data_IF_410354285098
#
_entry.id   IF_410354285098
#
_cell.length_a   1.000
_cell.length_b   1.000
_cell.length_c   1.000
_cell.angle_alpha   90.00
_cell.angle_beta   90.00
_cell.angle_gamma   90.00
#
_symmetry.space_group_name_H-M   'P 1'
#
loop_
_entity.id
_entity.type
_entity.pdbx_description
1 polymer ?
#
# COMPACT_ATOMS: atom_id res chain seq x y z
N UNK A 1 -38.01 -43.98 28.07
CA UNK A 1 -38.24 -43.46 27.04
C UNK A 1 -38.00 -42.27 26.27
N UNK A 2 -39.72 -41.39 26.68
CA UNK A 2 -40.06 -40.50 26.80
C UNK A 2 -39.13 -39.06 26.87
N UNK A 3 -38.37 -39.26 28.50
CA UNK A 3 -38.16 -38.23 28.50
C UNK A 3 -36.25 -38.33 28.21
N UNK A 4 -35.37 -39.51 27.44
CA UNK A 4 -34.51 -39.52 26.98
C UNK A 4 -34.54 -38.68 25.52
N UNK A 5 -35.66 -38.82 24.84
CA UNK A 5 -35.99 -38.19 23.64
C UNK A 5 -35.90 -36.80 24.22
N UNK A 6 -36.58 -35.97 25.25
CA UNK A 6 -36.93 -34.65 25.07
C UNK A 6 -35.14 -34.19 25.80
N UNK A 7 -34.61 -35.29 26.51
CA UNK A 7 -33.06 -34.73 26.62
C UNK A 7 -32.13 -34.50 25.37
N UNK A 8 -32.12 -35.71 24.47
CA UNK A 8 -31.38 -35.75 23.24
C UNK A 8 -32.03 -34.60 22.17
N UNK A 9 -33.31 -34.09 22.69
CA UNK A 9 -34.09 -32.79 21.62
C UNK A 9 -33.13 -31.54 21.78
N UNK A 10 -33.25 -31.11 23.29
CA UNK A 10 -32.66 -30.28 23.99
C UNK A 10 -30.98 -30.21 23.83
N UNK A 11 -29.83 -30.98 23.53
CA UNK A 11 -29.34 -31.22 23.30
C UNK A 11 -28.86 -30.83 21.52
N UNK A 12 -29.86 -31.50 20.86
CA UNK A 12 -29.46 -31.20 19.48
C UNK A 12 -29.71 -29.65 19.08
N UNK A 13 -30.81 -29.21 20.10
CA UNK A 13 -30.95 -27.44 19.73
C UNK A 13 -29.24 -26.66 20.98
N UNK A 14 -29.29 -26.92 21.47
CA UNK A 14 -27.94 -26.27 22.34
C UNK A 14 -26.80 -26.87 21.39
N UNK A 15 -26.64 -27.52 20.69
CA UNK A 15 -25.59 -27.82 19.97
C UNK A 15 -26.04 -26.79 18.71
N UNK A 16 -27.20 -27.17 17.77
CA UNK A 16 -27.23 -26.07 16.88
C UNK A 16 -27.31 -24.47 16.97
N UNK A 17 -27.71 -24.50 18.38
CA UNK A 17 -27.44 -22.45 18.87
C UNK A 17 -25.84 -22.29 18.77
N UNK A 18 -25.39 -22.87 19.32
CA UNK A 18 -23.56 -23.15 20.06
C UNK A 18 -23.35 -22.99 18.57
N UNK A 19 -23.10 -23.69 17.74
CA UNK A 19 -22.57 -23.67 16.47
C UNK A 19 -23.31 -22.89 15.14
N UNK A 20 -24.69 -22.41 15.14
CA UNK A 20 -24.82 -21.02 15.15
C UNK A 20 -24.28 -19.67 15.65
N UNK A 21 -23.67 -19.62 16.55
CA UNK A 21 -23.27 -18.65 17.60
C UNK A 21 -21.96 -18.26 16.91
N UNK A 22 -20.87 -19.71 16.58
CA UNK A 22 -19.37 -19.47 16.30
C UNK A 22 -19.32 -19.34 14.40
N UNK A 23 -20.46 -19.38 14.02
CA UNK A 23 -20.34 -19.44 12.31
C UNK A 23 -21.02 -17.65 12.19
N UNK A 24 -21.45 -17.38 13.27
CA UNK A 24 -21.88 -16.00 13.09
C UNK A 24 -20.97 -14.65 13.97
N UNK A 25 -19.77 -15.66 14.60
CA UNK A 25 -18.33 -15.06 14.78
C UNK A 25 -17.38 -14.99 13.77
N UNK A 26 -17.56 -15.75 13.48
CA UNK A 26 -16.39 -16.15 12.13
C UNK A 26 -17.14 -15.45 10.88
N UNK A 27 -18.36 -15.26 10.92
CA UNK A 27 -18.52 -14.25 9.69
C UNK A 27 -18.41 -12.83 9.85
N UNK A 28 -18.49 -12.45 11.09
CA UNK A 28 -18.32 -11.00 11.56
C UNK A 28 -17.21 -10.40 11.61
N UNK A 29 -15.56 -11.48 11.08
CA UNK A 29 -14.05 -10.89 11.44
C UNK A 29 -13.64 -11.36 9.68
N UNK A 30 -14.34 -10.88 8.52
CA UNK A 30 -12.96 -10.47 7.53
C UNK A 30 -14.16 -9.22 6.27
N UNK A 31 -13.89 -8.25 6.64
CA UNK A 31 -14.13 -7.09 5.90
C UNK A 31 -13.33 -5.84 6.69
N UNK A 32 -12.51 -6.04 6.77
CA UNK A 32 -11.38 -4.76 7.53
C UNK A 32 -11.81 -4.17 6.34
N UNK A 33 -12.02 -3.21 6.02
CA UNK A 33 -11.88 -1.89 4.91
C UNK A 33 -10.49 -1.41 5.26
N UNK A 34 -9.29 -1.98 4.85
CA UNK A 34 -7.79 -1.42 5.19
C UNK A 34 -7.79 -0.43 3.68
N UNK A 35 -7.06 0.61 4.48
CA UNK A 35 -6.72 1.33 3.68
C UNK A 35 -5.97 0.97 2.60
N UNK A 36 -4.69 0.40 3.03
CA UNK A 36 -3.96 -0.65 2.07
C UNK A 36 -3.80 -2.40 1.50
N UNK A 37 -3.79 -2.76 0.58
CA UNK A 37 -3.46 -4.27 0.92
C UNK A 37 -2.47 -4.73 1.19
N UNK A 38 -1.10 -4.08 1.14
CA UNK A 38 -0.08 -4.73 1.57
C UNK A 38 1.18 -3.23 2.17
N UNK A 39 1.95 -4.14 3.06
CA UNK A 39 2.97 -2.90 3.94
C UNK A 39 4.65 -3.12 3.09
N UNK A 40 4.88 -1.84 2.43
CA UNK A 40 6.92 -2.48 1.95
C UNK A 40 7.28 -1.65 2.88
N UNK A 41 8.69 -2.17 3.78
CA UNK A 41 9.34 -0.84 4.91
C UNK A 41 10.71 -0.83 3.18
N UNK A 42 10.82 0.64 3.37
CA UNK A 42 11.47 1.04 2.34
C UNK A 42 12.87 1.64 3.30
N UNK A 43 14.18 0.79 2.77
CA UNK A 43 15.23 0.91 3.73
C UNK A 43 16.35 2.10 3.39
N UNK A 44 15.89 3.17 4.17
CA UNK A 44 16.32 4.06 4.26
C UNK A 44 18.12 4.38 4.73
N UNK A 45 18.44 2.90 5.05
CA UNK A 45 20.04 2.90 5.38
C UNK A 45 20.76 2.95 3.43
N UNK A 46 19.85 2.62 2.74
CA UNK A 46 20.66 2.13 1.71
C UNK A 46 20.31 3.41 0.44
N UNK A 47 19.11 4.02 0.83
CA UNK A 47 19.16 5.02 -0.24
C UNK A 47 18.53 6.23 0.81
N UNK A 48 19.13 6.94 1.71
CA UNK A 48 18.51 7.98 2.25
C UNK A 48 18.32 9.45 1.71
N UNK A 49 18.93 9.81 0.74
CA UNK A 49 18.47 10.65 -0.29
C UNK A 49 16.65 10.87 -1.05
N UNK A 50 16.66 9.56 -1.08
CA UNK A 50 15.21 9.68 -1.81
C UNK A 50 14.41 8.93 -0.56
N UNK A 51 14.63 8.46 1.03
CA UNK A 51 14.07 7.92 1.96
C UNK A 51 13.69 9.20 2.49
N UNK A 52 14.63 10.04 2.75
CA UNK A 52 14.26 11.82 3.20
C UNK A 52 13.46 12.53 2.36
N UNK A 53 13.37 12.23 1.39
CA UNK A 53 12.37 12.88 0.24
C UNK A 53 10.61 12.79 0.54
N UNK A 54 10.65 11.05 0.53
CA UNK A 54 9.54 10.09 1.14
C UNK A 54 8.82 10.49 2.39
N UNK A 55 9.50 10.51 3.57
CA UNK A 55 9.32 10.80 4.68
C UNK A 55 8.85 12.56 4.40
N UNK A 56 9.21 13.31 3.97
CA UNK A 56 9.34 15.22 3.82
C UNK A 56 8.00 15.47 3.14
N UNK A 57 7.67 14.20 2.01
CA UNK A 57 6.62 14.41 1.32
C UNK A 57 5.20 14.46 2.28
N UNK A 58 5.35 12.85 2.81
CA UNK A 58 4.07 12.37 3.77
C UNK A 58 4.20 13.34 4.85
N UNK A 59 4.65 13.96 5.32
CA UNK A 59 5.17 15.06 6.07
C UNK A 59 4.33 16.20 5.78
N UNK A 60 4.08 16.70 4.67
CA UNK A 60 3.48 17.70 3.76
C UNK A 60 1.93 17.31 3.54
N UNK A 61 1.37 15.99 3.61
CA UNK A 61 0.40 15.38 3.40
C UNK A 61 0.29 14.65 1.95
N UNK A 62 0.97 14.28 1.36
CA UNK A 62 1.24 13.29 0.36
C UNK A 62 0.95 12.42 0.89
N UNK A 63 -0.23 11.57 -0.37
CA UNK A 63 0.03 10.00 0.25
C UNK A 63 0.89 9.38 0.79
N UNK A 64 1.02 8.72 1.81
CA UNK A 64 2.08 7.34 2.25
C UNK A 64 1.36 6.05 1.45
N UNK A 65 0.20 5.94 0.54
CA UNK A 65 -0.09 4.93 0.23
C UNK A 65 0.28 5.03 -1.42
N UNK A 66 0.39 4.13 -1.98
CA UNK A 66 0.76 3.99 -3.60
C UNK A 66 -0.42 2.98 -3.91
N UNK A 67 -1.31 3.43 -4.60
CA UNK A 67 -2.22 2.42 -5.51
C UNK A 67 -1.75 2.11 -6.89
N UNK A 68 -1.38 1.08 -7.08
CA UNK A 68 -0.12 0.71 -8.65
C UNK A 68 -1.36 1.37 -9.57
N UNK A 69 -0.91 1.79 -10.56
CA UNK A 69 -1.66 2.49 -11.62
C UNK A 69 -0.13 2.51 -12.84
N UNK A 70 0.38 1.33 -13.57
CA UNK A 70 1.31 1.54 -14.20
C UNK A 70 1.38 1.89 -15.49
N UNK A 71 0.01 1.79 -15.98
CA UNK A 71 -0.33 2.15 -17.09
C UNK A 71 -0.77 4.02 -17.69
N UNK A 72 -1.19 4.57 -16.27
CA UNK A 72 -0.81 5.90 -16.33
C UNK A 72 0.72 6.84 -16.26
N UNK A 73 1.56 5.41 -16.14
CA UNK A 73 2.75 6.42 -15.47
C UNK A 73 3.17 7.54 -16.19
N UNK A 74 3.00 7.24 -17.62
CA UNK A 74 4.13 8.49 -18.40
C UNK A 74 3.33 9.95 -18.30
N UNK A 75 1.77 9.50 -18.26
CA UNK A 75 1.27 10.85 -18.04
C UNK A 75 1.73 11.51 -16.62
N UNK A 76 1.67 10.87 -15.83
CA UNK A 76 1.45 10.90 -14.46
C UNK A 76 3.41 11.70 -14.27
N UNK A 77 4.37 10.95 -14.89
CA UNK A 77 5.81 11.77 -14.77
C UNK A 77 5.73 12.67 -15.62
N UNK A 78 4.62 13.04 -16.86
CA UNK A 78 4.34 14.61 -17.28
C UNK A 78 4.11 15.80 -16.59
N UNK A 79 3.00 15.23 -15.53
CA UNK A 79 2.38 16.09 -15.28
C UNK A 79 3.31 16.66 -13.61
N UNK A 80 4.03 15.66 -13.25
CA UNK A 80 4.60 15.94 -11.83
C UNK A 80 6.19 17.26 -12.26
N UNK A 81 6.42 16.46 -13.39
CA UNK A 81 7.57 17.50 -14.13
C UNK A 81 7.57 18.48 -14.48
N UNK A 82 6.50 18.67 -14.95
CA UNK A 82 6.11 20.24 -15.90
C UNK A 82 6.86 21.32 -14.85
N UNK A 83 7.41 22.06 -15.88
CA UNK A 83 8.29 23.37 -15.59
C UNK A 83 9.04 23.03 -14.28
N UNK A 84 9.23 21.86 -14.41
CA UNK A 84 11.31 21.74 -13.40
C UNK A 84 11.80 21.17 -14.41
N UNK A 85 12.63 22.26 -14.37
CA UNK A 85 14.19 22.01 -15.41
C UNK A 85 14.80 20.93 -15.14
N UNK A 86 15.49 20.08 -16.17
CA UNK A 86 16.76 19.40 -15.98
C UNK A 86 17.75 19.74 -15.06
N UNK A 87 18.47 19.08 -14.12
CA UNK A 87 19.87 19.67 -13.36
C UNK A 87 20.87 18.74 -13.42
N UNK A 88 22.09 19.00 -14.00
CA UNK A 88 22.97 18.49 -14.14
C UNK A 88 23.65 17.42 -12.93
N UNK A 89 23.86 15.81 -13.20
CA UNK A 89 24.15 15.56 -11.87
C UNK A 89 23.08 14.78 -10.91
N UNK A 90 21.83 14.98 -10.91
CA UNK A 90 20.76 14.79 -10.34
C UNK A 90 19.68 14.46 -11.23
N UNK A 91 18.70 13.31 -11.03
CA UNK A 91 17.55 12.67 -10.95
C UNK A 91 16.23 13.59 -10.25
N UNK A 92 15.41 14.05 -11.03
CA UNK A 92 14.21 14.44 -10.26
C UNK A 92 13.32 12.87 -9.51
N UNK A 93 13.53 12.84 -8.47
CA UNK A 93 12.31 12.44 -7.79
C UNK A 93 10.96 12.71 -7.50
N UNK A 94 10.18 11.74 -7.33
CA UNK A 94 8.66 11.97 -6.81
C UNK A 94 8.05 11.47 -6.11
N UNK A 95 7.19 11.80 -5.49
CA UNK A 95 6.42 11.30 -4.43
C UNK A 95 5.29 12.38 -3.96
N UNK A 96 4.14 11.82 -4.54
CA UNK A 96 4.39 10.17 -5.02
C UNK A 96 4.06 9.72 -6.00
N UNK A 97 4.81 8.41 -6.28
CA UNK A 97 5.48 8.08 -7.67
C UNK A 97 4.57 8.12 -8.60
N UNK A 98 4.90 8.42 -9.75
CA UNK A 98 4.56 8.27 -11.49
C UNK A 98 4.13 6.16 -11.44
N UNK A 99 3.78 5.69 -10.54
CA UNK A 99 3.41 4.67 -11.22
C UNK A 99 1.93 4.47 -10.12
N UNK A 100 1.84 5.47 -9.15
CA UNK A 100 0.99 5.45 -8.12
C UNK A 100 -0.08 6.30 -8.51
N UNK A 101 -1.50 6.10 -8.69
CA UNK A 101 -2.89 6.69 -9.09
C UNK A 101 -2.39 8.02 -7.83
N UNK A 102 -1.91 8.13 -6.73
CA UNK A 102 -1.73 9.23 -6.18
C UNK A 102 -0.57 10.28 -6.97
N UNK A 103 0.48 9.97 -7.77
CA UNK A 103 1.46 10.76 -8.70
C UNK A 103 0.93 11.74 -9.56
N UNK A 104 1.90 12.10 -10.12
CA UNK A 104 1.33 13.68 -11.40
C UNK A 104 1.14 14.87 -10.61
N UNK A 105 -0.05 15.42 -11.18
CA UNK A 105 -0.34 16.81 -10.57
C UNK A 105 -0.23 16.59 -9.20
N UNK A 106 0.80 17.92 -8.66
CA UNK A 106 1.05 17.54 -7.44
C UNK A 106 1.72 17.25 -6.72
N UNK A 107 2.41 16.34 -7.50
CA UNK A 107 3.76 15.59 -6.07
C UNK A 107 4.33 16.13 -5.93
N UNK A 108 5.06 15.92 -4.85
CA UNK A 108 6.52 16.61 -4.51
C UNK A 108 7.76 15.94 -5.33
N UNK A 109 8.44 16.55 -5.90
CA UNK A 109 9.71 16.72 -6.79
C UNK A 109 11.39 17.15 -5.66
N UNK A 110 12.00 16.77 -6.20
CA UNK A 110 13.37 16.85 -5.15
C UNK A 110 14.14 16.04 -5.66
N UNK A 111 15.29 17.17 -6.23
CA UNK A 111 16.44 16.62 -7.00
C UNK A 111 17.63 16.01 -6.26
N UNK A 112 17.65 14.30 -6.83
CA UNK A 112 18.31 13.39 -5.79
C UNK A 112 19.88 13.17 -6.68
N UNK A 113 20.70 12.64 -5.61
CA UNK A 113 22.02 11.50 -6.29
C UNK A 113 21.30 11.12 -7.41
N UNK A 114 21.76 10.80 -8.57
CA UNK A 114 21.31 9.53 -9.93
C UNK A 114 22.00 8.32 -8.94
N UNK A 115 22.85 8.10 -8.39
CA UNK A 115 22.85 6.77 -7.81
C UNK A 115 21.74 5.98 -6.50
N UNK A 116 21.62 7.18 -5.46
CA UNK A 116 20.48 6.72 -4.79
C UNK A 116 19.18 6.71 -5.64
N UNK A 117 19.26 7.81 -5.96
CA UNK A 117 17.46 7.81 -6.85
C UNK A 117 17.56 6.05 -7.69
N UNK A 118 17.97 5.97 -8.65
CA UNK A 118 17.86 4.64 -9.82
C UNK A 118 18.26 3.64 -8.52
N UNK A 119 18.57 3.30 -8.03
CA UNK A 119 18.91 2.16 -7.03
C UNK A 119 17.67 2.23 -6.14
N UNK A 120 16.78 2.85 -5.36
CA UNK A 120 15.43 3.05 -5.01
C UNK A 120 14.29 2.93 -5.84
N UNK A 121 14.88 3.38 -6.79
CA UNK A 121 13.94 3.01 -8.07
C UNK A 121 13.86 1.66 -8.53
N UNK A 122 14.99 1.09 -8.78
CA UNK A 122 15.14 -0.22 -8.69
C UNK A 122 14.67 -1.64 -7.83
N UNK A 123 14.87 -1.15 -6.62
CA UNK A 123 14.38 -1.79 -5.45
C UNK A 123 12.78 -2.04 -5.37
N UNK A 124 12.61 -0.44 -5.50
CA UNK A 124 10.48 -0.42 -5.51
C UNK A 124 10.14 -1.53 -6.75
N UNK A 125 11.20 -1.06 -8.08
CA UNK A 125 10.36 -1.52 -9.22
C UNK A 125 10.61 -3.53 -8.77
N UNK A 126 11.49 -3.95 -7.94
CA UNK A 126 11.55 -5.45 -7.96
C UNK A 126 10.25 -5.89 -6.46
N UNK A 127 10.49 -4.72 -5.61
CA UNK A 127 9.33 -4.86 -4.81
C UNK A 127 7.87 -5.42 -4.98
N UNK A 128 7.74 -4.59 -6.07
CA UNK A 128 6.19 -4.69 -6.78
C UNK A 128 6.04 -5.11 -7.79
N UNK A 129 7.25 -5.94 -8.74
CA UNK A 129 6.97 -6.57 -10.06
C UNK A 129 5.77 -7.54 -9.84
N UNK A 130 4.99 -8.24 -8.86
CA UNK A 130 4.32 -9.20 -8.76
C UNK A 130 2.95 -8.74 -8.74
N UNK A 131 3.29 -7.73 -7.79
CA UNK A 131 1.65 -6.89 -7.26
C UNK A 131 0.80 -6.54 -8.41
N UNK A 132 0.08 -6.76 -8.94
CA UNK A 132 -1.27 -6.41 -10.12
C UNK A 132 -1.75 -5.07 -9.89
N UNK A 133 -1.71 -4.28 -11.07
CA UNK A 133 -2.33 -3.16 -11.16
C UNK A 133 -3.72 -2.67 -10.17
N UNK A 134 -3.78 -1.63 -9.36
CA UNK A 134 -4.82 -1.58 -8.38
C UNK A 134 -4.89 -1.89 -6.51
N UNK A 135 -3.35 -2.85 -6.95
CA UNK A 135 -3.23 -3.40 -5.58
C UNK A 135 -2.80 -1.87 -4.83
N UNK A 136 -3.15 -1.62 -3.38
CA UNK A 136 -2.38 -0.38 -2.28
C UNK A 136 -1.45 -0.52 -1.77
N UNK A 137 -0.36 -0.18 -1.62
CA UNK A 137 0.77 -0.51 -1.51
C UNK A 137 0.76 0.62 -0.13
N UNK A 138 1.03 0.39 1.09
CA UNK A 138 1.27 1.55 2.35
C UNK A 138 2.94 1.49 2.48
N UNK A 139 3.60 2.46 2.06
CA UNK A 139 5.37 2.56 2.28
C UNK A 139 5.05 3.04 3.99
N UNK A 140 6.45 1.60 4.38
CA UNK A 140 6.94 2.57 5.91
C UNK A 140 8.42 3.09 5.61
N UNK A 141 9.68 3.64 6.04
CA UNK A 141 10.06 4.30 5.69
C UNK A 141 11.07 4.07 7.46
N UNK A 142 12.08 2.55 7.33
CA UNK A 142 12.76 2.22 8.18
C UNK A 142 14.30 2.81 7.92
#
# INVERSE_FOLDING_TARGET
MKLLKIILLLLLIVVGVATGYIQLEQSKQETTNSSYDKTIHFPSDRYPETAKHIEEAIDEGHSSVCTIDRKHSDEQREQSLHGIPTKRGYDRDEWPMAMCKEGGTGASVKYINPSDNRGAGSWVGHQLSDDPDGTRIQFIID
#
